data_IF_404633407961
#
_entry.id   IF_404633407961
#
_cell.length_a   1.000
_cell.length_b   1.000
_cell.length_c   1.000
_cell.angle_alpha   90.00
_cell.angle_beta   90.00
_cell.angle_gamma   90.00
#
_symmetry.space_group_name_H-M   'P 1'
#
loop_
_entity.id
_entity.type
_entity.pdbx_description
1 polymer ?
#
# COMPACT_ATOMS: atom_id res chain seq x y z
N UNK A 1 15.30 18.55 -11.88
CA UNK A 1 14.11 19.48 -11.86
C UNK A 1 13.40 18.08 -9.94
N UNK A 2 13.17 18.66 -9.71
CA UNK A 2 12.13 17.96 -8.57
C UNK A 2 10.33 18.58 -8.67
N UNK A 3 9.81 17.35 -8.90
CA UNK A 3 8.40 17.63 -9.52
C UNK A 3 7.64 17.97 -8.09
N UNK A 4 7.31 19.00 -8.25
CA UNK A 4 6.28 19.86 -7.12
C UNK A 4 4.55 18.60 -6.90
N UNK A 5 5.00 17.70 -5.89
CA UNK A 5 3.48 17.12 -5.82
C UNK A 5 2.68 18.14 -5.05
N UNK A 6 2.09 19.17 -6.34
CA UNK A 6 0.53 20.20 -5.53
C UNK A 6 0.17 19.29 -4.84
N UNK A 7 -0.35 19.72 -3.71
CA UNK A 7 -1.17 18.87 -2.62
C UNK A 7 -0.96 17.50 -2.21
N UNK A 8 -0.19 17.06 -1.27
CA UNK A 8 -0.58 15.67 -0.38
C UNK A 8 -1.82 15.84 0.20
N UNK A 9 -3.01 15.38 -0.06
CA UNK A 9 -3.82 15.29 0.51
C UNK A 9 -3.77 15.35 2.11
N UNK A 10 -4.11 16.43 2.97
CA UNK A 10 -3.77 16.71 4.22
C UNK A 10 -5.35 16.22 5.04
N UNK A 11 -4.87 15.10 5.44
CA UNK A 11 -6.45 14.80 6.61
C UNK A 11 -6.30 15.45 7.60
N UNK A 12 -5.75 15.92 8.16
CA UNK A 12 -6.22 17.27 9.11
C UNK A 12 -6.80 18.30 8.73
N UNK A 13 -6.67 18.72 7.26
CA UNK A 13 -7.62 19.72 6.55
C UNK A 13 -8.26 19.01 6.06
N UNK A 14 -8.44 18.54 5.77
CA UNK A 14 -10.28 17.69 5.26
C UNK A 14 -10.90 17.17 6.81
N UNK A 15 -10.48 16.84 7.81
CA UNK A 15 -11.61 16.36 9.02
C UNK A 15 -11.58 17.72 9.58
N UNK A 16 -10.51 18.92 9.44
CA UNK A 16 -11.05 20.24 10.15
C UNK A 16 -12.53 20.64 9.21
N UNK A 17 -12.05 21.10 7.93
CA UNK A 17 -13.64 20.95 7.21
C UNK A 17 -14.57 19.90 6.93
N UNK A 18 -14.49 19.01 7.05
CA UNK A 18 -15.65 18.13 7.78
C UNK A 18 -16.17 18.67 8.96
N UNK A 19 -15.39 18.73 9.87
CA UNK A 19 -16.36 19.14 11.87
C UNK A 19 -16.45 20.88 11.35
N UNK A 20 -16.45 21.90 10.58
CA UNK A 20 -16.85 22.98 10.15
C UNK A 20 -18.29 22.67 9.75
N UNK A 21 -18.20 22.10 8.19
CA UNK A 21 -19.02 21.62 7.80
C UNK A 21 -20.73 20.96 8.44
N UNK A 22 -19.86 20.02 9.31
CA UNK A 22 -20.89 19.51 10.55
C UNK A 22 -21.63 20.96 11.59
N UNK A 23 -20.85 21.89 12.02
CA UNK A 23 -20.55 22.56 12.67
C UNK A 23 -22.09 23.55 12.19
N UNK A 24 -21.66 24.21 11.17
CA UNK A 24 -22.51 24.79 10.39
C UNK A 24 -23.89 24.20 9.64
N UNK A 25 -23.86 23.05 9.46
CA UNK A 25 -25.14 22.10 9.14
C UNK A 25 -25.30 22.09 8.18
N UNK A 26 -24.29 22.04 6.95
CA UNK A 26 -24.19 21.83 5.82
C UNK A 26 -23.99 20.24 5.66
N UNK A 27 -23.43 19.48 6.67
CA UNK A 27 -22.78 17.95 6.51
C UNK A 27 -23.58 17.69 7.71
N UNK A 28 -25.27 16.94 7.38
CA UNK A 28 -26.28 16.62 8.06
C UNK A 28 -26.23 15.21 7.77
N UNK A 29 -25.40 14.12 7.20
CA UNK A 29 -25.50 12.89 7.06
C UNK A 29 -25.36 12.05 8.20
N UNK A 30 -26.27 11.54 8.67
CA UNK A 30 -25.60 10.25 9.52
C UNK A 30 -24.60 9.69 9.28
N UNK A 31 -23.47 9.49 10.06
CA UNK A 31 -21.94 8.77 9.62
C UNK A 31 -22.83 6.85 10.01
N UNK A 32 -22.25 6.49 9.09
CA UNK A 32 -22.60 4.71 8.85
C UNK A 32 -21.54 4.26 9.73
N UNK A 33 -22.42 3.78 11.01
CA UNK A 33 -21.81 3.37 11.95
C UNK A 33 -20.28 2.10 11.20
N UNK A 34 -19.10 2.19 11.49
CA UNK A 34 -18.28 1.33 10.80
C UNK A 34 -17.77 -0.03 11.23
N UNK A 35 -19.12 -0.44 11.97
CA UNK A 35 -19.05 -1.95 11.83
C UNK A 35 -19.38 -2.71 11.17
N UNK A 36 -19.34 -3.80 11.51
CA UNK A 36 -19.55 -5.43 10.45
C UNK A 36 -18.45 -5.60 9.18
N UNK A 37 -19.24 -5.55 8.40
CA UNK A 37 -18.56 -5.38 6.30
C UNK A 37 -17.57 -4.50 6.35
N UNK A 38 -18.24 -3.06 6.78
CA UNK A 38 -16.98 -2.35 6.64
C UNK A 38 -15.47 -2.71 7.66
N UNK A 39 -15.69 -2.93 8.22
CA UNK A 39 -14.49 -3.63 9.68
C UNK A 39 -13.84 -4.52 8.95
N UNK A 40 -14.32 -5.51 8.53
CA UNK A 40 -14.08 -7.25 8.04
C UNK A 40 -13.07 -6.85 6.43
N UNK A 41 -13.81 -5.69 6.04
CA UNK A 41 -13.13 -5.29 4.54
C UNK A 41 -11.41 -4.05 5.39
N UNK A 42 -11.69 -3.53 6.09
CA UNK A 42 -10.44 -3.19 6.31
C UNK A 42 -9.44 -3.69 7.30
N UNK A 43 -9.85 -4.94 8.10
CA UNK A 43 -8.83 -5.86 8.29
C UNK A 43 -8.57 -6.77 7.27
N UNK A 44 -8.94 -7.12 6.23
CA UNK A 44 -8.78 -7.90 4.80
C UNK A 44 -7.38 -6.85 4.25
N UNK A 45 -7.95 -5.53 4.07
CA UNK A 45 -6.55 -4.48 3.48
C UNK A 45 -5.92 -4.30 4.09
N UNK A 46 -5.42 -4.55 5.35
CA UNK A 46 -4.29 -4.12 6.27
C UNK A 46 -3.50 -5.44 6.20
N UNK A 47 -4.20 -6.93 6.60
CA UNK A 47 -3.38 -7.97 6.01
C UNK A 47 -3.06 -7.64 4.29
N UNK A 48 -3.64 -8.04 3.26
CA UNK A 48 -3.02 -7.87 1.91
C UNK A 48 -1.49 -6.71 1.78
N UNK A 49 -1.98 -5.35 2.64
CA UNK A 49 -0.78 -4.25 2.46
C UNK A 49 0.12 -4.91 3.66
N UNK A 50 0.12 -5.86 4.66
CA UNK A 50 1.05 -6.23 4.83
C UNK A 50 1.71 -7.32 4.72
N UNK A 51 1.24 -8.03 3.61
CA UNK A 51 1.67 -9.38 2.93
C UNK A 51 2.93 -8.90 1.77
N UNK A 52 2.03 -7.39 1.00
CA UNK A 52 2.68 -7.15 -0.13
C UNK A 52 4.36 -6.29 0.16
N UNK A 53 3.90 -5.89 1.64
CA UNK A 53 5.41 -4.91 2.25
C UNK A 53 6.12 -5.96 2.80
N UNK A 54 5.97 -7.34 3.53
CA UNK A 54 6.49 -8.39 3.76
C UNK A 54 7.05 -9.04 2.39
N UNK A 55 6.31 -9.27 1.39
CA UNK A 55 6.90 -9.94 0.55
C UNK A 55 8.25 -9.19 -0.22
N UNK A 56 8.06 -7.75 -0.21
CA UNK A 56 8.89 -6.91 -0.42
C UNK A 56 10.24 -6.93 0.14
N UNK A 57 10.22 -6.58 1.70
CA UNK A 57 10.99 -7.35 2.61
C UNK A 57 11.71 -8.18 2.42
N UNK A 58 11.23 -8.97 1.96
CA UNK A 58 11.78 -10.58 2.06
C UNK A 58 12.35 -10.87 0.77
N UNK A 59 11.99 -9.55 -0.31
CA UNK A 59 12.72 -9.67 -1.54
C UNK A 59 14.37 -9.24 -1.34
N UNK A 60 14.21 -8.16 -0.63
CA UNK A 60 15.43 -7.04 -0.10
C UNK A 60 16.28 -7.82 0.34
N UNK A 61 15.83 -8.92 1.15
CA UNK A 61 16.95 -9.42 2.11
C UNK A 61 17.47 -10.57 1.39
N UNK A 62 16.30 -11.05 0.65
CA UNK A 62 17.25 -12.42 -0.09
C UNK A 62 18.23 -11.62 -1.45
N UNK A 63 18.00 -11.11 -1.87
CA UNK A 63 18.95 -10.14 -2.28
C UNK A 63 20.47 -9.52 -2.17
N UNK A 64 20.26 -8.99 -0.62
CA UNK A 64 21.39 -8.67 0.27
C UNK A 64 22.03 -10.26 0.61
N UNK A 65 21.54 -11.33 0.72
CA UNK A 65 21.93 -12.50 1.14
C UNK A 65 22.68 -13.16 -0.09
N UNK A 66 22.46 -13.16 -1.25
CA UNK A 66 23.01 -13.07 -2.58
C UNK A 66 24.05 -12.52 -2.77
N UNK A 67 24.41 -11.16 -2.97
CA UNK A 67 25.21 -10.50 -2.70
C UNK A 67 26.64 -10.78 -1.71
N UNK A 68 26.52 -11.19 -0.91
CA UNK A 68 27.12 -11.68 0.11
C UNK A 68 27.69 -13.07 0.28
N UNK A 69 26.73 -14.38 -0.97
CA UNK A 69 27.30 -14.87 -1.23
C UNK A 69 28.52 -16.01 -2.16
N UNK A 70 29.19 -16.82 -1.81
CA UNK A 70 30.06 -17.08 -2.60
C UNK A 70 29.60 -17.32 -3.79
N UNK A 71 31.13 -17.25 -5.01
CA UNK A 71 30.62 -17.22 -6.55
C UNK A 71 29.99 -18.18 -7.20
N UNK A 72 29.87 -19.46 -7.17
CA UNK A 72 28.91 -20.74 -7.65
C UNK A 72 27.85 -19.98 -7.14
N UNK A 73 27.16 -19.69 -6.11
CA UNK A 73 25.69 -20.11 -5.77
C UNK A 73 25.10 -18.27 -6.35
N UNK A 74 25.95 -17.17 -6.42
CA UNK A 74 25.89 -16.12 -6.97
C UNK A 74 25.78 -16.57 -8.45
N UNK A 75 26.65 -17.49 -9.42
CA UNK A 75 26.50 -17.66 -10.35
C UNK A 75 24.96 -19.21 -10.54
N UNK A 76 24.84 -19.68 -10.14
CA UNK A 76 23.54 -20.49 -9.96
C UNK A 76 22.16 -19.71 -9.66
N UNK A 77 22.15 -18.63 -9.41
CA UNK A 77 20.96 -18.07 -8.86
C UNK A 77 20.73 -16.63 -10.13
N UNK A 78 21.91 -16.49 -10.52
CA UNK A 78 21.67 -15.35 -11.41
C UNK A 78 20.49 -15.62 -12.62
N UNK A 79 20.53 -17.06 -12.80
CA UNK A 79 19.25 -17.19 -14.23
C UNK A 79 17.94 -17.33 -13.11
N UNK A 80 17.74 -17.43 -12.29
CA UNK A 80 16.26 -17.45 -11.41
C UNK A 80 15.67 -16.56 -11.31
N UNK A 81 16.32 -15.13 -11.55
CA UNK A 81 15.35 -14.02 -11.33
C UNK A 81 14.14 -13.90 -11.64
N UNK A 82 12.92 -13.27 -10.77
CA UNK A 82 11.47 -13.25 -11.27
C UNK A 82 11.42 -12.12 -12.30
N UNK A 83 11.45 -11.83 -13.03
CA UNK A 83 11.57 -10.93 -14.08
C UNK A 83 10.52 -11.06 -15.00
N UNK A 84 9.24 -10.88 -14.14
CA UNK A 84 8.18 -10.80 -15.64
C UNK A 84 7.10 -10.79 -14.52
N UNK A 85 6.62 -9.45 -13.62
CA UNK A 85 5.59 -9.18 -12.97
C UNK A 85 4.94 -7.94 -13.61
N UNK A 86 3.50 -8.36 -14.81
CA UNK A 86 2.57 -7.72 -15.50
C UNK A 86 2.22 -6.76 -14.21
N UNK A 87 2.15 -5.77 -14.46
CA UNK A 87 1.71 -4.36 -13.50
C UNK A 87 0.06 -4.18 -14.46
N UNK A 88 -0.82 -4.28 -14.15
CA UNK A 88 -2.31 -4.52 -14.05
C UNK A 88 -2.78 -5.65 -14.91
N UNK A 89 -3.72 -6.37 -13.83
CA UNK A 89 -4.73 -6.92 -13.88
C UNK A 89 -5.40 -6.90 -12.82
N UNK A 90 -6.34 -5.84 -12.87
CA UNK A 90 -7.79 -5.65 -12.32
C UNK A 90 -8.45 -4.36 -12.82
N UNK A 91 -8.90 -5.48 -13.94
CA UNK A 91 -10.11 -4.65 -14.22
C UNK A 91 -10.32 -6.07 -15.57
N UNK A 92 -11.65 -5.93 -15.42
CA UNK A 92 -12.21 -7.36 -16.26
C UNK A 92 -12.26 -8.67 -14.75
N UNK A 93 -13.47 -9.21 -14.09
CA UNK A 93 -14.96 -9.32 -14.07
C UNK A 93 -15.63 -9.55 -12.90
#
# INVERSE_FOLDING_TARGET
MPRHTVGRKSDTLDAENAARAVLAGFATATPVSADGAAEMIRQLKIAHDQAVERRSAAMVTMKAMLVHAPDELRRETALKTPDARPRHRCAAD
#
